data_IF_721199007593
#
_entry.id   IF_721199007593
#
_cell.length_a   1.000
_cell.length_b   1.000
_cell.length_c   1.000
_cell.angle_alpha   90.00
_cell.angle_beta   90.00
_cell.angle_gamma   90.00
#
_symmetry.space_group_name_H-M   'P 1'
#
loop_
_entity.id
_entity.type
_entity.pdbx_description
1 polymer ?
#
# COMPACT_ATOMS: atom_id res chain seq x y z
N UNK A 1 65.65 -59.05 15.56
CA UNK A 1 64.98 -59.80 13.93
C UNK A 1 63.47 -58.70 13.74
N UNK A 2 63.30 -58.27 12.87
CA UNK A 2 61.99 -57.80 12.81
C UNK A 2 61.50 -56.68 13.60
N UNK A 3 61.73 -55.45 12.80
CA UNK A 3 61.18 -53.76 13.01
C UNK A 3 59.39 -54.01 12.28
N UNK A 4 58.89 -52.62 12.17
CA UNK A 4 58.14 -51.70 13.96
C UNK A 4 57.14 -51.34 13.58
N UNK A 5 56.68 -50.19 14.19
CA UNK A 5 56.23 -48.91 13.93
C UNK A 5 54.41 -49.45 14.12
N UNK A 6 53.24 -48.88 15.25
CA UNK A 6 53.75 -47.64 15.41
C UNK A 6 52.37 -47.06 16.42
N UNK A 7 52.53 -46.66 17.56
CA UNK A 7 51.61 -46.24 18.27
C UNK A 7 52.17 -45.30 19.07
N UNK A 8 51.36 -44.01 19.02
CA UNK A 8 51.41 -42.70 20.11
C UNK A 8 51.31 -41.74 19.32
N UNK A 9 50.71 -41.01 19.39
CA UNK A 9 49.12 -40.09 20.63
C UNK A 9 50.32 -39.16 20.70
N UNK A 10 49.63 -37.64 20.54
CA UNK A 10 49.90 -36.60 20.96
C UNK A 10 48.77 -35.65 20.28
N UNK A 11 48.08 -34.84 21.67
CA UNK A 11 47.37 -33.95 21.24
C UNK A 11 47.32 -32.68 20.87
N UNK A 12 46.21 -32.18 19.90
CA UNK A 12 45.85 -30.60 19.64
C UNK A 12 44.52 -30.47 19.73
N UNK A 13 44.44 -29.21 20.21
CA UNK A 13 42.52 -29.32 20.75
C UNK A 13 41.46 -28.63 19.65
N UNK A 14 40.39 -29.00 19.95
CA UNK A 14 39.82 -28.56 18.88
C UNK A 14 39.12 -26.66 18.63
N UNK A 15 40.01 -26.07 17.98
CA UNK A 15 39.39 -24.74 17.49
C UNK A 15 38.25 -25.14 17.24
N UNK A 16 37.28 -24.22 17.66
CA UNK A 16 35.49 -24.14 17.44
C UNK A 16 35.92 -23.13 16.38
N UNK A 17 35.48 -23.99 14.99
CA UNK A 17 34.62 -23.10 13.92
C UNK A 17 33.36 -22.59 14.12
N UNK A 18 33.60 -21.23 14.56
CA UNK A 18 31.95 -20.50 14.63
C UNK A 18 31.97 -20.06 13.11
N UNK A 19 31.10 -21.12 12.55
CA UNK A 19 30.36 -20.77 11.73
C UNK A 19 28.98 -19.96 12.12
N UNK A 20 29.35 -18.99 12.29
CA UNK A 20 27.98 -17.83 12.12
C UNK A 20 28.17 -17.23 11.23
N UNK A 21 27.95 -17.84 10.23
CA UNK A 21 27.21 -16.73 9.08
C UNK A 21 25.67 -16.33 9.27
N UNK A 22 26.04 -15.33 10.11
CA UNK A 22 24.46 -14.17 10.31
C UNK A 22 24.93 -13.19 9.23
N UNK A 23 24.99 -13.04 8.15
CA UNK A 23 24.70 -12.25 7.00
C UNK A 23 23.52 -12.39 5.78
N UNK A 24 22.72 -12.36 6.44
CA UNK A 24 21.50 -12.05 5.27
C UNK A 24 19.95 -11.32 6.26
N UNK A 25 19.92 -10.78 6.87
CA UNK A 25 18.73 -10.23 8.14
C UNK A 25 18.94 -8.75 7.44
N UNK A 26 20.70 -7.90 6.82
CA UNK A 26 20.32 -6.72 6.97
C UNK A 26 19.88 -6.50 5.82
N UNK A 27 19.76 -6.90 4.36
CA UNK A 27 19.51 -6.63 3.25
C UNK A 27 17.94 -7.03 2.81
N UNK A 28 16.98 -7.91 4.24
CA UNK A 28 15.86 -7.94 3.82
C UNK A 28 15.35 -7.05 4.78
N UNK A 29 15.97 -6.37 5.78
CA UNK A 29 15.75 -5.02 6.27
C UNK A 29 15.74 -3.93 5.32
N UNK A 30 16.82 -3.79 5.22
CA UNK A 30 17.20 -2.54 4.17
C UNK A 30 15.83 -2.58 3.09
N UNK A 31 15.70 -3.84 2.43
CA UNK A 31 14.54 -3.95 1.15
C UNK A 31 13.45 -3.88 1.89
N UNK A 32 12.74 -3.78 2.88
CA UNK A 32 11.73 -3.75 3.46
C UNK A 32 11.74 -2.05 4.24
N UNK A 33 12.86 -1.33 4.35
CA UNK A 33 13.15 0.14 4.59
C UNK A 33 12.57 0.87 2.96
N UNK A 34 13.24 -0.06 2.02
CA UNK A 34 13.24 0.67 0.66
C UNK A 34 11.66 0.60 0.01
N UNK A 35 10.60 0.39 1.20
CA UNK A 35 9.63 0.15 0.10
C UNK A 35 8.35 0.14 1.40
N UNK A 36 8.81 1.07 2.36
CA UNK A 36 7.60 2.28 2.78
C UNK A 36 6.85 3.19 2.20
N UNK A 37 5.85 3.12 2.34
CA UNK A 37 4.46 4.39 1.73
C UNK A 37 3.48 4.13 3.09
N UNK A 38 3.37 6.03 3.04
CA UNK A 38 2.36 6.65 3.99
C UNK A 38 0.92 7.17 3.20
N UNK A 39 0.02 6.50 3.38
CA UNK A 39 -1.29 7.59 2.89
C UNK A 39 -2.10 8.29 3.92
N UNK A 40 -2.59 9.34 3.51
CA UNK A 40 -2.80 10.49 4.53
C UNK A 40 -4.47 10.29 3.99
N UNK A 41 -5.22 10.10 4.61
CA UNK A 41 -6.93 11.16 4.14
C UNK A 41 -7.26 11.68 4.79
N UNK A 42 -7.18 13.32 4.46
CA UNK A 42 -7.34 14.29 5.38
C UNK A 42 -8.89 14.87 5.47
N UNK A 43 -9.76 13.76 6.27
CA UNK A 43 -11.44 14.30 6.48
C UNK A 43 -11.49 13.24 7.83
N UNK A 44 -12.41 13.97 9.04
CA UNK A 44 -12.62 13.53 10.25
C UNK A 44 -13.24 12.43 10.17
N UNK A 45 -11.89 11.35 11.09
CA UNK A 45 -12.47 10.37 11.66
C UNK A 45 -13.34 10.19 12.92
N UNK A 46 -14.05 9.41 13.13
CA UNK A 46 -14.87 9.23 14.48
C UNK A 46 -13.81 8.76 15.70
N UNK A 47 -14.17 8.95 16.45
CA UNK A 47 -13.60 8.97 17.55
C UNK A 47 -13.80 7.26 17.96
N UNK A 48 -13.13 6.19 17.74
CA UNK A 48 -13.64 4.82 18.74
C UNK A 48 -13.37 4.82 20.12
N UNK A 49 -14.52 4.79 20.50
CA UNK A 49 -15.27 4.36 21.54
C UNK A 49 -15.58 3.34 22.43
N UNK A 50 -15.39 2.16 21.70
CA UNK A 50 -15.19 0.60 21.90
C UNK A 50 -14.18 -0.12 21.61
N UNK A 51 -13.72 -0.86 22.22
CA UNK A 51 -12.33 -1.70 22.56
C UNK A 51 -12.70 -3.02 21.49
N UNK A 52 -12.56 -3.05 20.37
CA UNK A 52 -12.22 -3.85 19.06
C UNK A 52 -13.33 -3.25 17.83
N UNK A 53 -13.70 -2.15 18.02
CA UNK A 53 -14.41 -1.49 16.75
C UNK A 53 -13.16 -0.67 16.28
N UNK A 54 -13.34 -0.95 14.32
CA UNK A 54 -12.12 -0.07 13.66
C UNK A 54 -13.01 1.31 13.53
N UNK A 55 -11.86 1.89 13.62
CA UNK A 55 -12.64 3.69 13.01
C UNK A 55 -13.08 3.89 12.03
N UNK A 56 -14.01 4.58 12.07
CA UNK A 56 -14.54 5.32 10.43
C UNK A 56 -14.27 6.54 10.32
N UNK A 57 -14.14 6.82 8.82
CA UNK A 57 -14.15 8.26 8.64
C UNK A 57 -15.14 8.36 7.46
N UNK A 58 -16.36 9.56 7.95
CA UNK A 58 -17.27 9.89 7.32
C UNK A 58 -16.96 10.86 5.98
N UNK A 59 -17.22 10.49 5.05
CA UNK A 59 -17.02 11.73 3.50
C UNK A 59 -18.62 11.99 2.63
N UNK A 60 -18.75 13.28 2.57
CA UNK A 60 -19.78 14.03 1.71
C UNK A 60 -19.40 13.50 0.03
N UNK A 61 -20.60 12.97 -0.34
CA UNK A 61 -20.96 12.50 -1.55
C UNK A 61 -20.41 14.23 -2.56
N UNK A 62 -19.76 13.81 -3.25
CA UNK A 62 -19.23 15.07 -4.26
C UNK A 62 -18.23 15.70 -3.93
N UNK A 63 -17.96 15.47 -2.86
CA UNK A 63 -16.82 16.61 -1.96
C UNK A 63 -15.62 15.86 -2.34
N UNK A 64 -14.57 16.73 -2.62
CA UNK A 64 -13.05 17.01 -2.80
C UNK A 64 -12.48 16.00 -1.41
N UNK A 65 -11.65 15.32 -0.79
CA UNK A 65 -11.21 15.05 0.28
C UNK A 65 -9.48 14.52 -0.39
N UNK A 66 -8.60 15.33 0.61
CA UNK A 66 -6.98 15.08 0.01
C UNK A 66 -6.89 13.91 0.59
N UNK A 67 -5.88 13.10 -0.17
CA UNK A 67 -5.39 12.45 0.29
C UNK A 67 -3.70 12.76 -0.42
N UNK A 68 -2.58 12.61 0.89
CA UNK A 68 -1.39 12.79 0.88
C UNK A 68 -0.67 11.34 0.34
N UNK A 69 0.06 11.36 -0.37
CA UNK A 69 1.02 10.39 -0.77
C UNK A 69 2.79 10.72 -0.48
N UNK A 70 3.08 9.62 0.49
CA UNK A 70 4.84 9.80 0.87
C UNK A 70 5.32 8.52 0.72
N UNK A 71 6.33 8.31 0.13
CA UNK A 71 7.32 7.09 -0.03
C UNK A 71 7.99 7.61 1.49
N UNK A 72 8.77 6.73 2.43
CA UNK A 72 8.89 6.52 3.73
C UNK A 72 10.11 6.25 3.59
N UNK A 73 10.78 6.77 4.17
CA UNK A 73 12.75 6.09 4.41
C UNK A 73 13.65 6.67 3.08
N UNK A 74 14.47 6.09 2.97
CA UNK A 74 15.53 6.35 1.49
C UNK A 74 15.33 6.36 0.17
N UNK A 75 15.39 7.41 -0.35
CA UNK A 75 14.97 8.04 -1.36
C UNK A 75 15.91 7.94 -2.87
N UNK A 76 16.86 7.64 -2.31
CA UNK A 76 18.38 7.34 -3.17
C UNK A 76 17.92 6.54 -4.18
N UNK A 77 16.80 5.34 -3.77
CA UNK A 77 16.84 4.26 -5.18
C UNK A 77 15.53 4.93 -6.03
N UNK A 78 14.90 6.20 -5.51
CA UNK A 78 13.77 6.51 -6.23
C UNK A 78 13.82 7.80 -7.03
N UNK A 79 15.24 8.87 -6.87
CA UNK A 79 15.43 9.45 -7.85
C UNK A 79 15.25 9.01 -9.53
N UNK A 80 14.33 10.16 -10.08
CA UNK A 80 13.65 9.87 -11.52
C UNK A 80 13.25 8.81 -11.52
N UNK A 81 12.81 8.70 -10.81
CA UNK A 81 11.53 7.16 -10.93
C UNK A 81 10.06 8.37 -10.87
N UNK A 82 9.34 7.40 -11.56
CA UNK A 82 8.13 7.94 -11.34
C UNK A 82 7.32 6.56 -11.01
N UNK A 83 6.03 6.41 -9.70
CA UNK A 83 5.74 5.38 -9.35
C UNK A 83 4.08 5.50 -9.43
N UNK A 84 3.82 4.66 -9.65
CA UNK A 84 1.82 4.46 -10.31
C UNK A 84 1.53 3.79 -8.87
N UNK A 85 0.27 4.69 -8.19
CA UNK A 85 -0.48 4.25 -7.16
C UNK A 85 -2.20 4.40 -7.94
N UNK A 86 -3.06 2.97 -7.12
CA UNK A 86 -4.10 2.80 -7.42
C UNK A 86 -4.96 3.39 -6.73
N UNK A 87 -5.52 4.13 -7.02
CA UNK A 87 -6.86 4.59 -5.70
C UNK A 87 -8.02 4.23 -6.06
N UNK A 88 -8.49 2.76 -4.93
CA UNK A 88 -10.03 2.27 -5.62
C UNK A 88 -11.09 2.05 -4.29
N UNK A 89 -12.06 2.77 -4.63
CA UNK A 89 -13.19 2.23 -3.93
C UNK A 89 -14.13 0.65 -3.66
N UNK A 90 -13.82 -0.09 -2.81
CA UNK A 90 -14.02 -1.44 -2.44
C UNK A 90 -14.54 -1.42 -1.21
N UNK A 91 -15.81 -2.74 -1.06
CA UNK A 91 -16.40 -3.17 -0.44
C UNK A 91 -15.65 -4.10 0.65
N UNK A 92 -15.72 -3.35 2.34
CA UNK A 92 -15.03 -4.15 2.85
C UNK A 92 -15.75 -4.92 3.51
N UNK A 93 -16.99 -5.29 3.34
CA UNK A 93 -17.97 -6.66 3.70
C UNK A 93 -17.86 -7.61 3.06
N UNK A 94 -17.33 -9.14 3.27
CA UNK A 94 -16.89 -9.73 2.39
C UNK A 94 -17.96 -10.76 1.12
N UNK A 95 -19.46 -10.24 1.87
CA UNK A 95 -20.93 -10.73 1.14
C UNK A 95 -20.45 -9.84 0.21
N UNK A 96 -20.66 -8.15 0.30
CA UNK A 96 -20.31 -7.31 -0.76
C UNK A 96 -19.41 -7.36 -1.78
N UNK A 97 -18.01 -8.19 -1.70
CA UNK A 97 -17.07 -8.12 -2.12
C UNK A 97 -17.14 -9.22 -3.77
N UNK A 98 -18.02 -10.34 -3.06
CA UNK A 98 -18.44 -11.21 -3.79
C UNK A 98 -19.28 -10.77 -4.98
N UNK A 99 -20.15 -9.84 -5.01
CA UNK A 99 -21.96 -9.06 -5.38
C UNK A 99 -20.88 -7.55 -6.22
N UNK A 100 -19.20 -7.37 -5.83
CA UNK A 100 -19.22 -5.89 -6.09
C UNK A 100 -19.51 -5.81 -7.79
N UNK A 101 -19.04 -6.67 -8.83
CA UNK A 101 -19.44 -6.57 -10.45
C UNK A 101 -21.01 -6.47 -10.11
N UNK A 102 -21.63 -7.04 -9.89
CA UNK A 102 -23.56 -6.81 -9.76
C UNK A 102 -23.73 -5.22 -9.03
N UNK A 103 -23.15 -5.32 -7.62
CA UNK A 103 -23.18 -3.72 -7.53
C UNK A 103 -22.99 -2.46 -8.02
N UNK A 104 -21.53 -2.46 -8.36
CA UNK A 104 -21.18 -1.40 -9.49
C UNK A 104 -21.73 -1.65 -10.72
N UNK A 105 -22.28 -2.29 -11.32
CA UNK A 105 -22.80 -2.25 -12.66
C UNK A 105 -24.20 -1.45 -12.47
N UNK A 106 -25.12 -1.75 -11.46
CA UNK A 106 -26.58 -1.75 -10.90
C UNK A 106 -26.47 -0.28 -10.65
N UNK A 107 -24.99 -0.20 -9.80
CA UNK A 107 -25.55 1.57 -9.43
C UNK A 107 -24.84 2.67 -10.57
N UNK A 108 -24.25 1.75 -11.41
CA UNK A 108 -24.28 2.75 -13.02
C UNK A 108 -25.18 2.63 -13.29
N UNK A 109 -25.77 1.91 -13.81
CA UNK A 109 -27.13 1.65 -14.86
C UNK A 109 -28.37 3.34 -13.99
N UNK A 110 -28.08 3.37 -12.97
CA UNK A 110 -28.82 4.07 -12.38
C UNK A 110 -28.53 5.65 -12.62
N UNK A 111 -27.00 5.70 -13.15
CA UNK A 111 -26.16 6.93 -12.85
C UNK A 111 -25.76 6.97 -14.48
N UNK A 112 -25.96 7.03 -15.21
CA UNK A 112 -24.90 6.36 -16.55
C UNK A 112 -23.99 7.69 -16.85
N UNK A 113 -22.64 7.58 -16.87
CA UNK A 113 -21.71 8.82 -17.32
C UNK A 113 -21.10 9.02 -16.25
N UNK A 114 -21.16 8.84 -15.08
CA UNK A 114 -20.74 9.10 -13.48
C UNK A 114 -19.94 7.82 -13.37
N UNK A 115 -18.71 8.54 -12.75
CA UNK A 115 -17.87 7.62 -12.09
C UNK A 115 -17.50 7.47 -10.28
N UNK A 116 -17.62 5.59 -9.88
CA UNK A 116 -17.85 6.45 -8.16
C UNK A 116 -16.80 6.64 -7.72
N UNK A 117 -15.36 7.12 -8.16
CA UNK A 117 -14.33 8.05 -7.84
C UNK A 117 -13.81 8.42 -8.84
N UNK A 118 -13.69 9.85 -8.81
CA UNK A 118 -12.95 10.61 -9.71
C UNK A 118 -11.69 11.65 -8.75
N UNK A 119 -11.17 12.74 -9.84
CA UNK A 119 -9.60 13.42 -9.22
C UNK A 119 -10.47 14.54 -9.44
N UNK A 120 -10.20 15.43 -8.66
CA UNK A 120 -10.46 16.72 -8.17
C UNK A 120 -9.01 17.47 -9.09
N UNK A 121 -8.50 17.13 -10.29
CA UNK A 121 -6.97 17.71 -11.14
C UNK A 121 -6.64 19.26 -10.68
N UNK A 122 -7.55 20.07 -10.64
CA UNK A 122 -7.34 21.75 -10.11
C UNK A 122 -6.71 21.60 -8.65
N UNK A 123 -7.01 21.03 -7.87
CA UNK A 123 -7.24 21.27 -5.82
C UNK A 123 -6.24 19.75 -6.24
N UNK A 124 -5.78 19.19 -7.03
CA UNK A 124 -4.61 18.25 -6.94
C UNK A 124 -2.97 18.90 -7.04
N UNK A 125 -1.91 18.28 -6.38
CA UNK A 125 -0.99 18.56 -6.63
C UNK A 125 0.06 17.50 -6.69
N UNK A 126 1.87 17.95 -7.01
CA UNK A 126 2.64 16.80 -7.64
C UNK A 126 2.19 15.47 -8.33
N UNK A 127 1.05 15.52 -8.27
CA UNK A 127 0.80 14.55 -9.82
C UNK A 127 1.11 14.86 -10.68
N UNK A 128 1.65 13.94 -11.62
CA UNK A 128 2.20 14.29 -13.19
C UNK A 128 1.43 13.44 -14.13
N UNK A 129 0.63 12.57 -14.24
CA UNK A 129 -0.42 11.91 -14.69
C UNK A 129 -1.89 11.16 -13.62
N UNK A 130 -2.77 11.68 -14.33
CA UNK A 130 -3.96 10.57 -14.48
C UNK A 130 -4.31 10.23 -15.43
N UNK A 131 -4.90 8.47 -14.81
CA UNK A 131 -5.45 7.60 -15.88
C UNK A 131 -6.98 7.56 -15.12
N UNK A 132 -7.89 7.41 -15.92
CA UNK A 132 -9.35 6.95 -15.20
C UNK A 132 -9.77 5.72 -16.66
N UNK A 133 -9.51 4.30 -15.63
CA UNK A 133 -9.80 3.34 -15.99
C UNK A 133 -11.18 3.09 -16.42
N UNK A 134 -11.39 1.87 -17.45
CA UNK A 134 -12.59 1.42 -17.76
C UNK A 134 -13.91 1.46 -16.15
N UNK A 135 -12.94 0.51 -15.22
CA UNK A 135 -13.31 0.45 -13.79
C UNK A 135 -14.16 1.79 -13.27
N UNK A 136 -15.17 2.23 -12.76
CA UNK A 136 -15.74 2.93 -12.50
C UNK A 136 -15.13 3.39 -11.07
N UNK A 137 -14.67 2.60 -10.09
CA UNK A 137 -14.19 2.60 -9.23
C UNK A 137 -13.28 2.79 -8.73
N UNK A 138 -12.35 3.15 -9.84
CA UNK A 138 -10.73 3.06 -9.46
C UNK A 138 -10.33 4.08 -10.19
N UNK A 139 -9.04 4.68 -10.00
CA UNK A 139 -8.24 5.86 -10.49
C UNK A 139 -6.71 5.24 -10.47
N UNK A 140 -5.87 5.98 -11.37
CA UNK A 140 -4.20 5.39 -11.10
C UNK A 140 -3.84 6.69 -11.67
N UNK A 141 -2.89 7.11 -10.29
CA UNK A 141 -2.39 8.18 -10.39
C UNK A 141 -0.91 8.21 -10.74
N UNK A 142 0.11 8.77 -11.32
CA UNK A 142 1.48 8.68 -11.20
C UNK A 142 2.22 9.90 -10.65
N UNK A 143 3.30 9.85 -9.87
CA UNK A 143 3.75 10.62 -8.88
C UNK A 143 5.67 10.55 -8.92
N UNK A 144 5.86 11.43 -8.52
CA UNK A 144 7.39 11.28 -8.18
C UNK A 144 7.47 11.31 -6.64
N UNK A 145 7.74 10.50 -6.21
CA UNK A 145 8.44 9.99 -4.81
C UNK A 145 9.41 10.97 -4.00
N UNK A 146 10.09 11.97 -4.94
CA UNK A 146 10.54 13.16 -4.40
C UNK A 146 10.53 14.61 -3.69
N UNK A 147 9.10 14.22 -4.34
CA UNK A 147 7.95 15.63 -4.18
C UNK A 147 6.93 15.08 -3.29
N UNK A 148 6.87 16.84 -3.07
CA UNK A 148 5.09 16.47 -1.89
C UNK A 148 4.28 16.36 -2.42
N UNK A 149 3.21 15.19 -2.63
CA UNK A 149 2.10 14.88 -3.49
C UNK A 149 0.92 14.92 -2.89
N UNK A 150 -0.27 15.43 -3.15
CA UNK A 150 -1.70 15.24 -2.72
C UNK A 150 -2.58 15.10 -3.40
N UNK A 151 -3.30 14.35 -3.86
CA UNK A 151 -4.88 13.90 -4.63
C UNK A 151 -6.01 14.51 -3.91
N UNK A 152 -6.68 15.40 -4.63
CA UNK A 152 -8.47 15.54 -4.05
C UNK A 152 -8.60 14.52 -4.79
N UNK A 153 -9.64 13.30 -4.25
CA UNK A 153 -10.90 12.81 -4.96
C UNK A 153 -12.05 12.48 -4.46
N UNK A 154 -13.25 12.87 -5.06
CA UNK A 154 -14.41 12.96 -5.24
C UNK A 154 -15.11 11.27 -4.97
N UNK A 155 -15.84 11.32 -3.93
CA UNK A 155 -17.02 9.57 -4.08
C UNK A 155 -18.15 10.34 -3.86
N UNK A 156 -18.82 9.55 -5.41
CA UNK A 156 -20.05 10.02 -5.73
C UNK A 156 -21.23 9.20 -5.88
N UNK A 157 -20.78 8.08 -4.73
CA UNK A 157 -21.46 6.86 -4.22
C UNK A 157 -21.72 6.78 -2.39
N UNK A 158 -22.71 6.94 -2.19
CA UNK A 158 -23.39 6.69 -0.79
C UNK A 158 -23.42 5.05 -0.69
N UNK A 159 -23.10 4.29 0.86
CA UNK A 159 -23.31 3.28 1.32
C UNK A 159 -24.65 2.66 1.01
N UNK A 160 -25.57 3.18 1.50
CA UNK A 160 -27.03 2.82 1.43
C UNK A 160 -27.40 2.49 -0.30
N UNK A 161 -26.78 2.82 -1.07
CA UNK A 161 -26.66 2.61 -2.55
C UNK A 161 -26.46 1.01 -2.83
N UNK A 162 -25.53 0.68 -2.04
CA UNK A 162 -25.18 -0.76 -1.90
C UNK A 162 -25.73 -1.63 -1.03
N UNK A 163 -27.00 -1.67 0.02
CA UNK A 163 -27.41 -2.09 0.88
C UNK A 163 -28.74 -2.52 0.96
N UNK A 164 -29.34 -2.14 -0.03
CA UNK A 164 -30.50 -2.33 0.12
C UNK A 164 -31.20 -3.87 -0.06
#
# INVERSE_FOLDING_TARGET
MCSPSSLESFLHSPTARSDNSFKDDTRFQNLQFTYRFQYVLAAATSIATKQNEETLTYLNQGQPYEIKLKKVGDLLHCKDKILKSIIKICFHERRLQYMEREQIAQWHAERPGERIIEVDVPLSYGVTRVEQPTCLNALHIYWDPTKDVGVYIKVNCISTEFTA
#
